data_IF_045107777792
#
_entry.id   IF_045107777792
#
_cell.length_a   1.000
_cell.length_b   1.000
_cell.length_c   1.000
_cell.angle_alpha   90.00
_cell.angle_beta   90.00
_cell.angle_gamma   90.00
#
_symmetry.space_group_name_H-M   'P 1'
#
loop_
_entity.id
_entity.type
_entity.pdbx_description
1 polymer ?
#
# COMPACT_ATOMS: atom_id res chain seq x y z
N UNK A 1 -2.40 -30.52 10.52
CA UNK A 1 -3.84 -29.97 9.51
C UNK A 1 -3.42 -28.16 10.26
N UNK A 2 -2.55 -27.41 9.07
CA UNK A 2 -2.64 -25.90 9.31
C UNK A 2 -4.34 -25.74 8.50
N UNK A 3 -4.84 -25.04 9.19
CA UNK A 3 -6.73 -24.77 8.94
C UNK A 3 -5.98 -24.01 8.06
N UNK A 4 -7.06 -24.05 7.02
CA UNK A 4 -7.38 -23.03 5.66
C UNK A 4 -8.00 -21.72 6.31
N UNK A 5 -6.67 -21.00 6.40
CA UNK A 5 -6.96 -19.65 6.77
C UNK A 5 -7.73 -18.91 5.65
N UNK A 6 -9.01 -18.96 5.95
CA UNK A 6 -9.64 -18.46 4.89
C UNK A 6 -9.99 -16.28 4.49
N UNK A 7 -8.38 -16.14 5.45
CA UNK A 7 -8.34 -14.83 5.47
C UNK A 7 -7.59 -14.04 3.89
N UNK A 8 -8.53 -13.12 3.48
CA UNK A 8 -8.66 -12.21 2.14
C UNK A 8 -7.77 -10.89 2.36
N UNK A 9 -6.15 -11.10 1.52
CA UNK A 9 -5.47 -10.09 1.39
C UNK A 9 -4.97 -8.95 0.40
N UNK A 10 -5.35 -8.16 0.33
CA UNK A 10 -4.50 -7.25 -0.98
C UNK A 10 -3.35 -6.94 -0.55
N UNK A 11 -2.14 -7.13 -1.37
CA UNK A 11 -1.11 -6.47 -0.86
C UNK A 11 -0.85 -5.56 -2.08
N UNK A 12 -0.39 -4.17 -1.94
CA UNK A 12 -0.35 -3.57 -3.45
C UNK A 12 1.77 -3.18 -3.10
N UNK A 13 1.96 -2.75 -4.36
CA UNK A 13 3.41 -3.31 -4.62
C UNK A 13 4.04 -4.31 -4.46
N UNK A 14 3.41 -5.60 -4.51
CA UNK A 14 4.01 -6.88 -4.19
C UNK A 14 4.83 -7.40 -5.63
N UNK A 15 4.88 -7.10 -6.50
CA UNK A 15 5.84 -6.89 -7.33
C UNK A 15 7.54 -7.42 -6.49
N UNK A 16 8.25 -6.30 -5.55
CA UNK A 16 9.34 -6.65 -5.09
C UNK A 16 9.68 -6.47 -3.95
N UNK A 17 10.88 -6.35 -3.58
CA UNK A 17 10.88 -5.53 -2.35
C UNK A 17 9.37 -5.70 -1.35
N UNK A 18 9.21 -5.19 0.20
CA UNK A 18 8.84 -5.74 0.82
C UNK A 18 7.72 -5.96 0.38
N UNK A 19 6.56 -5.63 -0.60
CA UNK A 19 5.05 -6.21 -0.79
C UNK A 19 5.57 -7.72 -1.03
N UNK A 20 6.36 -7.87 -1.94
CA UNK A 20 6.63 -9.33 -2.47
C UNK A 20 7.08 -10.35 -1.27
N UNK A 21 7.68 -9.83 -0.34
CA UNK A 21 8.38 -11.14 0.89
C UNK A 21 6.81 -10.94 1.73
N UNK A 22 5.88 -9.69 1.90
CA UNK A 22 4.64 -9.70 2.72
C UNK A 22 3.94 -10.81 1.78
N UNK A 23 3.22 -11.00 0.16
CA UNK A 23 2.49 -11.11 -0.01
C UNK A 23 3.28 -12.75 -0.03
N UNK A 24 4.43 -13.53 -0.44
CA UNK A 24 4.63 -15.08 -0.28
C UNK A 24 4.49 -15.09 1.10
N UNK A 25 4.73 -14.62 2.47
CA UNK A 25 4.45 -14.92 3.89
C UNK A 25 3.29 -14.79 4.00
N UNK A 26 2.07 -13.99 3.62
CA UNK A 26 0.84 -14.77 3.82
C UNK A 26 0.61 -15.92 3.37
N UNK A 27 1.06 -15.88 2.00
CA UNK A 27 0.43 -17.08 1.24
C UNK A 27 1.28 -18.40 1.80
N UNK A 28 1.88 -18.43 2.39
CA UNK A 28 2.94 -19.61 2.92
C UNK A 28 1.65 -19.78 4.56
N UNK A 29 0.97 -18.45 4.97
CA UNK A 29 0.50 -18.73 6.07
C UNK A 29 -1.08 -19.37 5.81
N UNK A 30 -1.41 -19.87 4.33
CA UNK A 30 -2.55 -19.97 4.13
C UNK A 30 -3.89 -18.77 4.35
N UNK A 31 -3.12 -17.30 3.68
CA UNK A 31 -4.02 -16.45 3.27
C UNK A 31 -4.50 -16.61 1.82
N UNK A 32 -5.61 -16.23 1.34
CA UNK A 32 -5.85 -15.88 -0.29
C UNK A 32 -5.12 -14.32 -0.42
N UNK A 33 -4.20 -14.45 -1.51
CA UNK A 33 -3.63 -13.75 -1.48
C UNK A 33 -3.43 -12.55 -2.93
N UNK A 34 -4.33 -11.02 -2.97
CA UNK A 34 -4.48 -10.52 -4.10
C UNK A 34 -2.96 -9.85 -4.40
N UNK A 35 -2.17 -9.63 -4.94
CA UNK A 35 -1.15 -8.69 -5.45
C UNK A 35 -1.54 -7.56 -6.42
N UNK A 36 -1.72 -6.40 -6.20
CA UNK A 36 -1.66 -5.10 -7.13
C UNK A 36 -0.34 -4.74 -7.50
N UNK A 37 0.11 -4.89 -8.92
CA UNK A 37 1.44 -3.84 -9.29
C UNK A 37 0.90 -3.90 -10.31
N UNK A 38 1.93 -2.87 -11.28
CA UNK A 38 2.27 -2.87 -13.30
C UNK A 38 2.40 -3.82 -13.39
N UNK A 39 3.30 -4.62 -12.80
CA UNK A 39 4.17 -5.90 -13.65
C UNK A 39 3.67 -6.94 -12.61
N UNK A 40 3.49 -7.93 -13.62
CA UNK A 40 3.43 -8.77 -13.52
C UNK A 40 4.70 -10.24 -12.80
N UNK A 41 4.76 -10.26 -11.77
CA UNK A 41 5.76 -11.13 -11.59
C UNK A 41 5.22 -12.36 -10.51
N UNK A 42 5.11 -13.64 -11.42
CA UNK A 42 4.60 -14.75 -11.46
C UNK A 42 5.13 -15.11 -9.50
N UNK A 43 4.11 -15.51 -8.81
CA UNK A 43 4.17 -16.27 -7.52
C UNK A 43 3.02 -17.22 -7.34
N UNK A 44 3.98 -17.98 -6.83
CA UNK A 44 2.89 -19.85 -6.49
C UNK A 44 2.09 -19.03 -5.45
N UNK A 45 0.60 -19.37 -5.96
CA UNK A 45 -0.63 -19.14 -4.79
C UNK A 45 -1.20 -17.60 -4.61
N UNK A 46 -0.42 -16.85 -5.26
CA UNK A 46 -0.77 -15.50 -4.99
C UNK A 46 -1.34 -14.95 -6.52
N UNK A 47 -2.54 -14.60 -6.68
CA UNK A 47 -3.27 -14.19 -7.61
C UNK A 47 -2.98 -12.39 -7.73
N UNK A 48 -2.30 -12.33 -9.16
CA UNK A 48 -1.96 -11.21 -9.29
C UNK A 48 -2.69 -10.04 -9.91
N UNK A 49 -3.14 -9.21 -10.37
CA UNK A 49 -3.85 -8.24 -10.76
C UNK A 49 -3.51 -7.05 -11.37
N UNK A 50 -3.12 -6.42 -12.49
CA UNK A 50 -2.44 -5.58 -13.09
C UNK A 50 -2.90 -3.73 -12.58
N UNK A 51 -2.52 -3.67 -11.83
CA UNK A 51 -3.07 -2.16 -11.23
C UNK A 51 -2.07 -0.78 -11.10
N UNK A 52 -2.30 0.10 -11.71
CA UNK A 52 -1.49 1.06 -11.39
C UNK A 52 -2.29 1.90 -10.29
N UNK A 53 -1.95 2.22 -9.33
CA UNK A 53 -2.36 2.52 -8.23
C UNK A 53 -3.31 3.99 -8.40
N UNK A 54 -2.58 4.69 -9.32
CA UNK A 54 -2.64 6.26 -9.59
C UNK A 54 -4.11 6.06 -10.36
N UNK A 55 -4.43 5.14 -10.90
CA UNK A 55 -5.50 4.99 -11.33
C UNK A 55 -6.92 4.75 -10.68
N UNK A 56 -7.88 5.34 -10.23
CA UNK A 56 -8.94 5.34 -9.31
C UNK A 56 -9.76 4.48 -9.93
N UNK A 57 -10.02 4.17 -11.01
CA UNK A 57 -10.52 3.42 -12.38
C UNK A 57 -10.23 2.36 -11.99
N UNK A 58 -9.51 1.81 -12.47
CA UNK A 58 -8.17 0.52 -12.12
C UNK A 58 -8.34 0.16 -10.74
N UNK A 59 -8.00 0.69 -9.80
CA UNK A 59 -7.80 0.57 -8.38
C UNK A 59 -9.81 -0.09 -8.49
N UNK A 60 -10.64 0.50 -8.49
CA UNK A 60 -11.84 0.42 -8.44
C UNK A 60 -12.34 -0.88 -8.80
N UNK A 61 -11.93 -1.39 -10.25
CA UNK A 61 -12.24 -2.40 -10.74
C UNK A 61 -11.39 -3.59 -10.53
N UNK A 62 -10.32 -3.55 -9.97
CA UNK A 62 -9.56 -4.81 -9.03
C UNK A 62 -9.79 -4.96 -7.90
N UNK A 63 -10.16 -4.31 -6.93
CA UNK A 63 -11.34 -4.40 -5.67
C UNK A 63 -12.44 -4.99 -5.86
N UNK A 64 -13.05 -4.59 -6.96
CA UNK A 64 -14.86 -4.99 -7.29
C UNK A 64 -14.31 -6.85 -7.87
N UNK A 65 -13.47 -6.86 -8.01
CA UNK A 65 -13.25 -8.48 -9.10
C UNK A 65 -12.94 -9.19 -7.43
N UNK A 66 -11.83 -8.69 -6.82
CA UNK A 66 -11.72 -9.42 -5.27
C UNK A 66 -13.13 -9.63 -4.92
N UNK A 67 -13.77 -8.85 -4.53
CA UNK A 67 -15.07 -8.74 -4.19
C UNK A 67 -15.87 -10.17 -4.40
N UNK A 68 -15.75 -9.99 -5.78
CA UNK A 68 -17.07 -10.54 -6.50
C UNK A 68 -16.47 -12.00 -6.64
N UNK A 69 -15.49 -12.66 -6.48
CA UNK A 69 -14.78 -13.58 -6.11
C UNK A 69 -14.69 -14.25 -4.97
N UNK A 70 -14.35 -13.58 -4.12
CA UNK A 70 -14.00 -13.97 -2.53
C UNK A 70 -15.30 -13.37 -1.64
N UNK A 71 -16.29 -12.54 -1.41
CA UNK A 71 -17.28 -11.93 -1.23
C UNK A 71 -17.21 -11.24 0.26
N UNK A 72 -15.73 -10.80 0.28
CA UNK A 72 -14.91 -10.34 1.43
C UNK A 72 -13.77 -9.91 1.27
N UNK A 73 -13.29 -8.88 1.79
CA UNK A 73 -11.42 -8.30 1.97
C UNK A 73 -10.96 -7.99 3.83
N UNK A 74 -10.34 -9.00 4.13
CA UNK A 74 -10.23 -9.17 5.77
C UNK A 74 -8.74 -8.14 5.46
N UNK A 75 -7.83 -7.50 5.12
CA UNK A 75 -6.90 -6.75 5.12
C UNK A 75 -6.34 -6.47 4.19
N UNK A 76 -5.68 -4.86 3.85
CA UNK A 76 -5.14 -3.89 3.00
C UNK A 76 -3.99 -3.68 3.25
N UNK A 77 -2.57 -4.27 2.87
CA UNK A 77 -1.75 -3.89 2.75
C UNK A 77 -1.04 -2.65 1.46
N UNK A 78 -0.64 -1.74 1.93
CA UNK A 78 -0.51 -0.85 0.99
C UNK A 78 1.49 -0.56 1.22
N UNK A 79 1.93 -1.12 0.27
CA UNK A 79 3.30 -1.78 -0.16
C UNK A 79 3.98 -0.32 -1.16
N UNK A 80 2.89 -0.30 -1.98
CA UNK A 80 3.45 0.25 -3.30
C UNK A 80 3.97 2.10 -2.52
N UNK A 81 5.24 1.99 -3.51
CA UNK A 81 6.02 3.27 -2.69
C UNK A 81 7.60 3.38 -3.66
N UNK A 82 7.76 4.63 -3.85
CA UNK A 82 9.57 4.68 -4.34
C UNK A 82 9.41 5.71 -3.82
N UNK A 83 10.86 6.14 -3.52
CA UNK A 83 11.82 7.36 -3.10
C UNK A 83 12.44 7.92 -4.71
N UNK A 84 12.58 9.43 -4.24
CA UNK A 84 13.65 10.09 -5.31
C UNK A 84 14.94 9.91 -4.53
N UNK A 85 16.08 9.44 -5.03
CA UNK A 85 17.67 10.08 -3.99
C UNK A 85 18.19 11.21 -4.97
N UNK A 86 18.67 12.05 -4.15
CA UNK A 86 19.08 13.52 -4.62
C UNK A 86 18.81 14.62 -3.78
N UNK A 87 19.76 15.92 -4.23
CA UNK A 87 19.53 16.58 -3.42
C UNK A 87 18.09 17.83 -3.92
N UNK A 88 17.64 18.45 -3.36
CA UNK A 88 16.33 18.50 -3.30
C UNK A 88 16.30 19.73 -4.46
N UNK A 89 17.20 20.48 -4.98
CA UNK A 89 17.32 21.83 -5.87
C UNK A 89 17.25 20.67 -6.64
N UNK A 90 17.87 19.60 -6.66
CA UNK A 90 18.25 18.78 -8.46
C UNK A 90 16.68 18.17 -8.48
N UNK A 91 15.62 18.14 -7.83
CA UNK A 91 14.45 17.35 -8.07
C UNK A 91 13.99 18.37 -8.60
N UNK A 92 13.00 17.57 -9.98
CA UNK A 92 12.18 18.46 -10.31
C UNK A 92 10.71 18.40 -9.94
N UNK A 93 9.83 19.32 -10.45
CA UNK A 93 8.83 19.37 -9.84
C UNK A 93 7.71 18.12 -10.35
N UNK A 94 7.97 17.56 -11.66
CA UNK A 94 7.71 16.55 -11.91
C UNK A 94 7.66 15.61 -11.00
N UNK A 95 9.47 15.09 -10.82
CA UNK A 95 9.55 13.45 -10.06
C UNK A 95 8.71 13.84 -9.12
N UNK A 96 9.07 15.21 -8.19
CA UNK A 96 8.32 15.48 -6.76
C UNK A 96 7.17 14.74 -6.80
N UNK A 97 5.98 15.24 -8.19
CA UNK A 97 4.33 14.92 -7.87
C UNK A 97 4.55 13.57 -8.78
N UNK A 98 5.06 12.79 -9.00
CA UNK A 98 4.92 11.43 -9.88
C UNK A 98 4.98 10.57 -8.44
N UNK A 99 6.03 11.15 -7.23
CA UNK A 99 6.31 10.61 -6.29
C UNK A 99 4.99 10.68 -5.26
N UNK A 100 4.67 11.85 -5.19
CA UNK A 100 3.29 12.53 -4.08
C UNK A 100 1.97 10.82 -5.20
N UNK A 101 1.83 11.10 -5.89
CA UNK A 101 0.92 10.72 -6.99
C UNK A 101 0.66 8.87 -6.32
N UNK A 102 2.06 8.48 -6.23
CA UNK A 102 2.22 7.09 -6.44
C UNK A 102 2.01 6.85 -4.41
N UNK A 103 2.73 7.50 -3.71
CA UNK A 103 3.04 7.04 -2.52
C UNK A 103 1.91 7.27 -1.77
N UNK A 104 1.10 8.76 -1.74
CA UNK A 104 0.04 9.37 -1.62
C UNK A 104 -1.20 9.16 -1.85
N UNK A 105 -1.09 9.22 -3.34
CA UNK A 105 -2.69 9.54 -3.93
C UNK A 105 -2.83 7.91 -4.53
N UNK A 106 -1.62 7.16 -4.43
CA UNK A 106 -2.59 6.07 -4.86
C UNK A 106 -2.61 4.89 -3.40
N UNK A 107 -2.65 5.30 -2.63
CA UNK A 107 -2.64 4.81 -1.28
C UNK A 107 -3.63 5.38 -1.17
N UNK A 108 -4.46 6.49 -1.19
CA UNK A 108 -5.49 7.46 -0.88
C UNK A 108 -6.57 6.26 -2.05
N UNK A 109 -6.29 6.17 -3.33
CA UNK A 109 -7.30 5.54 -4.28
C UNK A 109 -7.22 4.81 -3.51
N UNK A 110 -6.82 3.45 -3.44
CA UNK A 110 -6.96 1.87 -2.81
C UNK A 110 -7.65 2.31 -1.48
N UNK A 111 -7.32 2.74 -0.40
CA UNK A 111 -8.31 2.86 0.84
C UNK A 111 -10.14 3.42 0.46
N UNK A 112 -10.02 4.39 -0.79
CA UNK A 112 -11.33 4.78 -0.57
C UNK A 112 -12.01 3.83 -1.53
N UNK A 113 -11.20 2.77 -2.21
CA UNK A 113 -12.04 1.95 -2.85
C UNK A 113 -12.41 0.89 -2.33
N UNK A 114 -11.30 0.46 -0.86
CA UNK A 114 -11.54 -1.17 -0.22
C UNK A 114 -12.70 0.15 0.95
N UNK A 115 -12.12 0.77 1.51
CA UNK A 115 -13.54 1.09 2.78
C UNK A 115 -14.95 1.17 3.24
N UNK A 116 -15.57 1.44 1.43
CA UNK A 116 -17.46 1.17 1.78
C UNK A 116 -17.60 -0.55 1.78
N UNK A 117 -16.35 -1.49 1.25
CA UNK A 117 -16.29 -3.04 1.48
C UNK A 117 -16.42 -3.14 3.15
N UNK A 118 -15.28 -2.72 3.57
CA UNK A 118 -14.71 -2.78 4.91
C UNK A 118 -15.96 -2.60 6.14
N UNK A 119 -16.75 -1.31 5.57
CA UNK A 119 -17.69 -1.17 6.66
C UNK A 119 -18.90 -1.24 6.57
N UNK A 120 -19.64 -1.65 5.40
CA UNK A 120 -20.12 -2.85 5.21
C UNK A 120 -20.30 -4.44 5.55
N UNK A 121 -19.29 -4.71 5.77
CA UNK A 121 -18.74 -5.97 6.80
C UNK A 121 -18.63 -5.91 8.14
N UNK A 122 -18.03 -4.61 8.61
CA UNK A 122 -18.38 -4.17 10.53
C UNK A 122 -17.02 -4.91 10.36
N UNK A 123 -16.06 -5.21 9.87
CA UNK A 123 -14.49 -5.66 10.47
C UNK A 123 -13.68 -5.40 8.72
N UNK A 124 -12.65 -5.46 9.30
CA UNK A 124 -11.36 -4.76 8.30
C UNK A 124 -10.01 -4.48 8.26
N UNK A 125 -8.80 -4.48 8.32
CA UNK A 125 -7.37 -3.83 8.99
C UNK A 125 -7.14 -3.46 7.14
N UNK A 126 -6.32 -1.94 7.59
CA UNK A 126 -5.32 -1.12 6.49
C UNK A 126 -4.38 -1.08 6.80
N UNK A 127 -3.40 -1.52 6.40
CA UNK A 127 -1.91 -1.23 6.91
C UNK A 127 -1.21 -0.86 6.04
N UNK A 128 -0.72 0.47 5.96
CA UNK A 128 0.06 1.52 5.43
C UNK A 128 1.90 1.30 5.76
N UNK A 129 2.34 0.50 5.10
CA UNK A 129 3.94 0.34 5.22
C UNK A 129 4.38 2.06 5.19
N UNK A 130 5.28 2.20 5.99
CA UNK A 130 5.54 3.88 6.16
C UNK A 130 7.69 3.78 5.73
N UNK A 131 7.92 4.78 5.93
CA UNK A 131 9.47 4.48 6.23
C UNK A 131 10.06 4.92 7.02
N UNK A 132 11.84 4.68 7.88
CA UNK A 132 12.15 5.27 9.01
C UNK A 132 12.73 6.49 8.39
N UNK A 133 12.21 7.22 8.00
CA UNK A 133 12.84 8.82 6.89
C UNK A 133 11.61 9.39 7.69
N UNK A 134 10.81 8.68 8.02
CA UNK A 134 9.42 9.38 8.41
C UNK A 134 9.61 9.72 9.57
N UNK A 135 10.29 8.82 10.57
CA UNK A 135 10.09 9.23 11.58
C UNK A 135 11.87 9.55 12.19
N UNK A 136 12.49 9.73 11.38
CA UNK A 136 14.42 10.26 11.67
C UNK A 136 14.79 11.14 10.42
N UNK A 137 15.20 12.46 10.94
CA UNK A 137 16.00 13.32 9.90
C UNK A 137 16.77 12.62 9.73
N UNK A 138 17.52 12.22 8.82
CA UNK A 138 18.70 12.25 8.50
C UNK A 138 19.67 13.25 7.84
N UNK A 139 20.44 14.04 8.73
CA UNK A 139 20.98 15.03 8.96
C UNK A 139 22.38 14.80 7.63
N UNK A 140 22.63 15.35 6.37
CA UNK A 140 23.66 15.61 5.75
C UNK A 140 25.08 15.81 6.40
N UNK A 141 25.75 15.69 6.80
CA UNK A 141 27.21 15.94 7.47
C UNK A 141 27.91 16.56 5.51
N UNK A 142 28.72 17.76 5.87
CA UNK A 142 28.84 18.57 4.77
C UNK A 142 30.09 17.36 3.48
N UNK A 143 30.51 16.65 4.38
CA UNK A 143 31.88 16.26 3.96
C UNK A 143 31.37 15.15 3.13
N UNK A 144 30.43 14.44 2.63
CA UNK A 144 30.57 13.20 1.83
C UNK A 144 29.45 13.89 0.75
N UNK A 145 29.87 13.04 -0.53
CA UNK A 145 29.22 13.04 -2.05
C UNK A 145 27.79 12.85 -1.59
N UNK A 146 27.09 12.29 -0.68
CA UNK A 146 25.64 11.09 -0.57
C UNK A 146 24.60 11.63 0.26
N UNK A 147 24.46 13.27 0.23
CA UNK A 147 23.51 13.28 0.83
C UNK A 147 22.55 13.03 0.52
N UNK A 148 21.66 12.06 1.29
CA UNK A 148 20.04 11.43 1.27
C UNK A 148 19.39 13.03 1.83
N UNK A 149 18.39 12.85 0.69
CA UNK A 149 17.62 14.45 1.18
C UNK A 149 16.44 14.53 1.94
N UNK A 150 16.13 15.40 2.56
CA UNK A 150 14.96 14.94 3.95
C UNK A 150 13.91 15.16 2.89
N UNK A 151 13.36 14.77 1.68
CA UNK A 151 11.92 14.91 0.32
C UNK A 151 11.62 13.98 1.19
N UNK A 152 11.91 12.88 2.05
CA UNK A 152 11.13 11.51 2.39
C UNK A 152 10.53 11.74 3.51
N UNK A 153 10.60 12.83 4.27
CA UNK A 153 9.70 13.34 5.64
C UNK A 153 8.27 13.63 5.47
N UNK A 154 7.32 13.88 4.54
CA UNK A 154 6.17 14.22 4.29
C UNK A 154 5.57 13.54 4.06
N UNK A 155 5.79 12.20 3.75
CA UNK A 155 4.70 10.75 3.82
C UNK A 155 4.44 10.10 4.64
N UNK A 156 4.59 10.51 6.13
CA UNK A 156 4.27 9.83 7.21
C UNK A 156 3.35 10.12 7.88
N UNK A 157 2.44 10.99 7.89
CA UNK A 157 1.60 11.55 8.74
C UNK A 157 0.13 10.40 8.42
N UNK A 158 0.51 9.86 7.60
CA UNK A 158 -1.42 9.21 7.14
C UNK A 158 -1.42 7.59 8.05
N UNK A 159 -0.63 7.33 9.57
CA UNK A 159 -1.49 6.31 10.01
C UNK A 159 -2.57 6.21 10.51
N UNK A 160 -3.28 5.66 9.83
CA UNK A 160 -4.90 5.54 10.11
C UNK A 160 -4.64 4.44 10.90
N UNK A 161 -4.80 3.85 11.97
CA UNK A 161 -5.74 3.13 12.65
C UNK A 161 -7.36 3.69 12.51
N UNK A 162 -7.67 2.62 11.82
CA UNK A 162 -8.87 2.39 11.16
C UNK A 162 -9.88 1.33 12.56
N UNK A 163 -9.99 1.36 13.82
CA UNK A 163 -10.50 0.89 14.35
C UNK A 163 -11.94 0.87 14.30
N UNK A 164 -12.56 -0.14 13.90
CA UNK A 164 -14.23 0.14 13.58
C UNK A 164 -14.74 0.46 15.15
N UNK A 165 -14.44 1.53 15.51
CA UNK A 165 -15.51 2.32 16.27
C UNK A 165 -15.97 3.86 16.35
N UNK A 166 -16.64 3.94 15.17
CA UNK A 166 -17.15 5.56 14.69
C UNK A 166 -18.58 5.47 15.30
N UNK A 167 -18.36 5.35 16.56
CA UNK A 167 -20.06 5.52 17.14
C UNK A 167 -20.79 6.79 16.36
N UNK A 168 -22.02 7.05 16.16
CA UNK A 168 -23.07 7.60 15.49
C UNK A 168 -22.66 9.14 16.32
N UNK A 169 -22.21 9.97 15.53
CA UNK A 169 -22.73 12.17 15.45
C UNK A 169 -24.31 10.98 15.48
N UNK A 170 -25.12 11.76 16.68
CA UNK A 170 -26.59 12.14 16.41
C UNK A 170 -26.78 13.57 15.05
N UNK A 171 -27.59 13.55 14.62
CA UNK A 171 -28.23 14.53 13.57
C UNK A 171 -28.57 15.98 14.45
#
# INVERSE_FOLDING_TARGET
>A
MVGENNTVVIVTGGSSGIGRCTASALKENGCIVYEFSRRSIPMEGVTHLSVDVTDEDAVNAAVQQVIQKETKIDTVINCVGFGISGAVEFTSMEQAKAQFDVNFFGTVNVNKAVLPFLRRQGKGHIVNISSVAAVRTFRSRPSTPQAKPPFLLILTLLQTKSSPTASMLPS
#
